data_IF_005747053147
#
_entry.id   IF_005747053147
#
_cell.length_a   1.000
_cell.length_b   1.000
_cell.length_c   1.000
_cell.angle_alpha   90.00
_cell.angle_beta   90.00
_cell.angle_gamma   90.00
#
_symmetry.space_group_name_H-M   'P 1'
#
loop_
_entity.id
_entity.type
_entity.pdbx_description
1 polymer ?
#
# COMPACT_ATOMS: atom_id res chain seq x y z
N UNK A 1 -8.40 6.13 -20.42
CA UNK A 1 -8.76 6.18 -18.18
C UNK A 1 -7.88 6.60 -17.59
N UNK A 2 -8.33 7.63 -17.08
CA UNK A 2 -7.46 8.28 -15.88
C UNK A 2 -7.50 6.79 -14.99
N UNK A 3 -6.92 6.37 -13.86
CA UNK A 3 -6.44 5.49 -12.71
C UNK A 3 -7.64 6.39 -12.05
N UNK A 4 -8.52 5.80 -11.44
CA UNK A 4 -9.42 6.00 -10.19
C UNK A 4 -8.97 6.78 -9.23
N UNK A 5 -9.55 8.07 -8.93
CA UNK A 5 -8.91 8.77 -7.76
C UNK A 5 -9.00 8.01 -6.40
N UNK A 6 -7.39 7.63 -6.43
CA UNK A 6 -7.22 6.77 -4.95
C UNK A 6 -7.54 7.82 -4.02
N UNK A 7 -8.04 7.76 -2.69
CA UNK A 7 -8.48 8.78 -1.38
C UNK A 7 -7.68 7.93 -0.48
N UNK A 8 -6.75 8.35 0.15
CA UNK A 8 -5.77 8.35 0.88
C UNK A 8 -5.76 8.99 2.19
N UNK A 9 -5.65 8.39 3.13
CA UNK A 9 -5.23 9.00 4.54
C UNK A 9 -3.85 8.43 4.92
N UNK A 10 -2.80 9.40 5.76
CA UNK A 10 -2.02 9.15 6.10
C UNK A 10 -2.42 8.77 7.97
N UNK A 11 -1.51 8.17 8.58
CA UNK A 11 -2.15 8.01 10.10
C UNK A 11 -0.59 7.89 10.94
N UNK A 12 -0.49 8.62 12.31
CA UNK A 12 1.18 8.22 12.34
C UNK A 12 0.77 9.04 13.76
N UNK A 13 1.44 8.17 14.86
CA UNK A 13 1.35 8.73 16.59
C UNK A 13 1.50 10.06 16.34
N UNK A 14 0.79 10.71 17.60
CA UNK A 14 0.87 12.04 17.94
C UNK A 14 2.48 12.52 18.25
N UNK A 15 3.43 11.33 19.26
CA UNK A 15 4.60 11.70 19.82
C UNK A 15 5.25 12.49 18.34
N UNK A 16 5.10 12.26 17.10
CA UNK A 16 6.44 11.80 15.77
C UNK A 16 5.60 13.20 15.14
N UNK A 17 5.10 14.39 15.50
CA UNK A 17 4.37 15.54 14.94
C UNK A 17 5.71 16.29 16.02
N UNK A 18 6.15 17.02 14.50
CA UNK A 18 7.73 17.87 14.58
C UNK A 18 8.70 16.77 14.51
N UNK A 19 8.71 15.23 14.38
CA UNK A 19 9.84 14.41 14.67
C UNK A 19 10.68 14.36 12.45
N UNK A 20 11.95 14.88 12.52
CA UNK A 20 12.37 15.71 11.33
C UNK A 20 12.48 14.75 10.67
N UNK A 21 12.90 12.86 10.92
CA UNK A 21 12.97 12.13 10.11
C UNK A 21 11.75 11.53 9.59
N UNK A 22 10.60 11.52 9.94
CA UNK A 22 9.02 11.40 9.71
C UNK A 22 8.74 12.38 8.78
N UNK A 23 8.91 13.70 9.02
CA UNK A 23 9.11 15.06 8.21
C UNK A 23 9.72 14.64 7.11
N UNK A 24 10.99 14.31 7.10
CA UNK A 24 11.55 14.13 5.78
C UNK A 24 11.01 12.69 4.76
N UNK A 25 10.55 11.69 5.57
CA UNK A 25 9.96 10.45 4.86
C UNK A 25 8.55 10.36 4.32
N UNK A 26 7.75 11.41 4.77
CA UNK A 26 6.37 11.32 4.46
C UNK A 26 6.24 11.72 2.89
N UNK A 27 7.22 12.55 2.38
CA UNK A 27 6.67 12.98 1.01
C UNK A 27 7.28 11.85 0.03
N UNK A 28 8.56 11.11 0.49
CA UNK A 28 9.10 10.05 0.26
C UNK A 28 8.12 8.72 -0.13
N UNK A 29 7.28 8.63 0.80
CA UNK A 29 6.26 7.59 0.95
C UNK A 29 5.34 7.98 -0.02
N UNK A 30 5.01 9.40 0.17
CA UNK A 30 3.54 9.91 -0.61
C UNK A 30 4.06 9.88 -2.82
N UNK A 31 5.52 9.82 -2.81
CA UNK A 31 5.47 10.02 -3.89
C UNK A 31 5.62 8.31 -4.49
N UNK A 32 5.45 7.55 -3.73
CA UNK A 32 5.63 5.74 -4.50
C UNK A 32 4.42 5.47 -3.67
N UNK A 33 3.04 5.80 -3.05
CA UNK A 33 2.70 4.87 -2.29
C UNK A 33 1.26 4.82 -3.31
N UNK A 34 1.19 5.59 -3.81
CA UNK A 34 -0.07 5.07 -5.23
C UNK A 34 0.44 4.21 -6.33
N UNK A 35 1.64 4.06 -6.64
CA UNK A 35 2.40 3.22 -7.12
C UNK A 35 2.04 1.56 -6.93
N UNK A 36 2.69 2.02 -5.85
CA UNK A 36 2.76 0.70 -4.79
C UNK A 36 0.92 0.07 -4.91
N UNK A 37 0.46 0.82 -4.48
CA UNK A 37 -1.29 0.46 -4.14
C UNK A 37 -1.77 -0.54 -5.67
N UNK A 38 -1.33 -0.23 -6.64
CA UNK A 38 -1.44 -0.13 -8.17
C UNK A 38 -0.94 -1.78 -8.47
N UNK A 39 0.65 -1.56 -8.00
CA UNK A 39 1.15 -3.00 -8.37
C UNK A 39 0.30 -4.44 -7.22
N UNK A 40 0.43 -3.76 -6.08
CA UNK A 40 -0.31 -4.66 -4.92
C UNK A 40 -1.43 -5.52 -5.43
N UNK A 41 -2.38 -4.01 -5.82
CA UNK A 41 -3.82 -4.68 -6.36
C UNK A 41 -4.06 -5.35 -7.90
N UNK A 42 -2.95 -5.18 -8.50
CA UNK A 42 -2.43 -6.15 -9.55
C UNK A 42 -1.96 -7.19 -9.42
N UNK A 43 -1.95 -7.54 -8.46
CA UNK A 43 -0.72 -8.76 -7.58
C UNK A 43 -1.93 -9.48 -7.24
N UNK A 44 -2.66 -8.83 -6.25
CA UNK A 44 -3.92 -9.56 -5.76
C UNK A 44 -5.39 -10.33 -6.71
N UNK A 45 -5.03 -9.23 -7.40
CA UNK A 45 -5.66 -9.76 -9.14
C UNK A 45 -5.83 -11.04 -9.43
N UNK A 46 -3.87 -11.13 -9.54
CA UNK A 46 -3.69 -12.55 -10.47
C UNK A 46 -3.86 -13.70 -9.93
N UNK A 47 -3.76 -13.11 -8.06
CA UNK A 47 -3.44 -14.19 -6.96
C UNK A 47 -5.06 -14.68 -7.24
N UNK A 48 -5.88 -14.22 -7.29
CA UNK A 48 -7.31 -14.41 -7.40
C UNK A 48 -7.43 -15.41 -8.69
N UNK A 49 -7.03 -14.89 -9.66
CA UNK A 49 -7.09 -16.05 -11.02
C UNK A 49 -6.30 -16.69 -10.92
N UNK A 50 -5.45 -17.14 -10.30
CA UNK A 50 -4.55 -18.79 -10.18
C UNK A 50 -5.25 -19.25 -9.06
N UNK A 51 -6.19 -18.86 -8.29
CA UNK A 51 -7.09 -19.83 -7.23
C UNK A 51 -8.35 -20.27 -8.41
N UNK A 52 -8.51 -19.51 -9.01
CA UNK A 52 -10.08 -19.90 -10.06
C UNK A 52 -10.09 -20.60 -10.92
N UNK A 53 -8.05 -20.93 -11.86
CA UNK A 53 -8.14 -21.51 -12.88
C UNK A 53 -8.04 -22.62 -12.95
N UNK A 54 -8.18 -23.61 -14.12
CA UNK A 54 -8.09 -24.83 -13.68
C UNK A 54 -7.09 -25.41 -14.29
N UNK A 55 -6.56 -25.02 -15.54
CA UNK A 55 -5.40 -25.28 -16.14
C UNK A 55 -4.08 -24.78 -15.42
N UNK A 56 -3.66 -26.15 -15.43
CA UNK A 56 -1.94 -25.63 -15.29
C UNK A 56 -0.94 -24.63 -15.77
N UNK A 57 -1.21 -24.61 -17.24
CA UNK A 57 -0.54 -23.72 -17.98
C UNK A 57 -0.84 -22.17 -17.78
N UNK A 58 -2.17 -22.07 -17.72
CA UNK A 58 -2.94 -20.41 -17.18
C UNK A 58 -2.58 -20.34 -15.66
N UNK A 59 -2.94 -21.37 -14.56
CA UNK A 59 -2.06 -20.92 -13.39
C UNK A 59 -0.14 -20.34 -13.09
N UNK A 60 0.18 -21.24 -14.22
CA UNK A 60 2.06 -20.55 -14.17
C UNK A 60 1.58 -19.21 -14.85
N UNK A 61 1.37 -18.70 -16.21
CA UNK A 61 1.15 -17.59 -16.94
C UNK A 61 0.54 -16.53 -15.86
N UNK A 62 -0.54 -16.81 -15.22
CA UNK A 62 -1.22 -16.07 -13.75
C UNK A 62 0.55 -15.70 -12.77
N UNK A 63 0.87 -16.71 -12.65
CA UNK A 63 1.71 -16.91 -11.18
C UNK A 63 3.21 -15.68 -11.89
N UNK A 64 3.63 -16.23 -12.91
CA UNK A 64 4.48 -15.35 -12.91
C UNK A 64 3.81 -13.60 -13.43
N UNK A 65 3.13 -13.45 -13.88
CA UNK A 65 2.62 -12.26 -13.74
C UNK A 65 2.48 -11.36 -11.88
N UNK A 66 1.73 -12.68 -11.56
CA UNK A 66 1.72 -12.19 -9.91
C UNK A 66 3.23 -11.55 -9.33
N UNK A 67 4.18 -12.78 -9.80
CA UNK A 67 5.07 -12.56 -9.24
C UNK A 67 6.04 -11.17 -9.66
N UNK A 68 5.96 -10.76 -11.15
CA UNK A 68 6.62 -9.84 -11.38
C UNK A 68 6.15 -8.47 -10.58
N UNK A 69 4.31 -8.16 -10.16
CA UNK A 69 3.74 -7.29 -9.64
C UNK A 69 4.57 -7.45 -8.00
N UNK A 70 4.48 -8.52 -7.80
CA UNK A 70 4.49 -8.42 -6.43
C UNK A 70 6.06 -7.80 -6.17
N UNK A 71 7.27 -8.41 -6.63
CA UNK A 71 8.52 -7.86 -6.85
C UNK A 71 8.45 -6.16 -7.17
N UNK A 72 7.88 -5.81 -8.02
CA UNK A 72 7.71 -4.10 -7.85
C UNK A 72 6.97 -3.53 -6.84
N UNK A 73 5.95 -4.22 -6.32
CA UNK A 73 5.26 -3.43 -4.83
C UNK A 73 6.25 -3.79 -3.47
N UNK A 74 7.42 -4.67 -3.98
CA UNK A 74 8.39 -4.99 -2.64
C UNK A 74 9.33 -3.63 -2.67
N UNK A 75 9.55 -3.42 -4.56
CA UNK A 75 11.01 -2.60 -4.35
C UNK A 75 10.34 -1.32 -4.07
N UNK A 76 8.79 -0.71 -4.01
CA UNK A 76 8.46 0.60 -3.56
C UNK A 76 8.36 0.25 -2.18
N UNK A 77 7.83 -0.58 -1.55
CA UNK A 77 7.78 -0.59 -0.35
C UNK A 77 9.27 -0.79 0.51
N UNK A 78 10.52 -0.91 -0.37
CA UNK A 78 11.63 -0.67 0.29
C UNK A 78 11.86 0.83 0.39
N UNK A 79 11.37 1.30 -0.91
CA UNK A 79 11.83 2.97 -0.68
C UNK A 79 10.86 3.81 0.01
N UNK A 80 9.40 3.49 0.16
CA UNK A 80 8.92 4.31 1.26
C UNK A 80 9.34 4.10 2.42
N UNK A 81 9.70 3.23 2.90
CA UNK A 81 9.96 2.52 4.22
C UNK A 81 11.80 3.01 4.78
N UNK A 82 12.62 3.66 3.52
CA UNK A 82 14.10 4.03 3.57
C UNK A 82 13.78 4.97 4.58
N UNK A 83 15.37 4.72 5.65
CA UNK A 83 15.46 5.28 6.98
C UNK A 83 14.41 5.64 7.94
N UNK A 84 13.51 5.20 8.26
CA UNK A 84 12.30 5.03 8.81
C UNK A 84 12.72 3.95 10.07
N UNK A 85 13.48 3.05 10.05
CA UNK A 85 13.73 2.02 11.13
C UNK A 85 14.01 2.26 12.49
N UNK A 86 13.34 1.72 13.51
CA UNK A 86 12.29 0.06 13.62
C UNK A 86 10.40 0.52 12.98
N UNK A 87 10.56 1.34 12.44
CA UNK A 87 9.60 2.04 11.82
C UNK A 87 9.11 1.35 10.16
N UNK A 88 7.85 1.46 9.86
CA UNK A 88 7.51 1.45 8.48
C UNK A 88 6.29 1.65 8.40
N UNK A 89 6.11 2.08 7.03
CA UNK A 89 4.31 2.29 6.73
C UNK A 89 3.72 1.01 6.08
N UNK A 90 2.67 1.00 6.75
CA UNK A 90 1.68 -0.30 6.39
C UNK A 90 0.34 0.38 5.38
N UNK A 91 0.26 -0.22 4.64
CA UNK A 91 -0.96 0.76 3.99
C UNK A 91 -2.01 -0.69 3.45
N UNK A 92 -3.29 -0.23 4.28
CA UNK A 92 -4.19 -0.80 4.20
C UNK A 92 -5.48 -0.57 3.58
N UNK A 93 -6.21 -1.46 3.05
CA UNK A 93 -7.60 -0.94 2.09
C UNK A 93 -8.28 -0.94 3.13
N UNK A 94 -9.08 0.58 3.22
CA UNK A 94 -10.36 0.76 4.03
C UNK A 94 -11.74 0.42 3.44
N UNK A 95 -12.36 -0.87 3.87
CA UNK A 95 -14.11 -0.64 3.26
C UNK A 95 -14.92 -0.06 4.05
N UNK A 96 -14.86 0.70 5.10
CA UNK A 96 -15.98 1.00 5.94
C UNK A 96 -15.34 2.75 5.67
N UNK A 97 -16.23 3.62 5.86
CA UNK A 97 -16.04 4.95 6.01
C UNK A 97 -15.02 5.56 7.50
N UNK A 98 -14.07 5.83 7.23
CA UNK A 98 -13.46 6.60 8.34
C UNK A 98 -13.69 7.74 8.94
N UNK A 99 -13.78 7.25 10.43
CA UNK A 99 -15.08 8.35 11.19
C UNK A 99 -14.09 9.60 11.93
N UNK A 100 -13.53 10.60 11.95
CA UNK A 100 -13.09 11.22 13.15
C UNK A 100 -14.13 12.31 13.32
N UNK A 101 -13.93 12.28 14.35
CA UNK A 101 -14.39 13.79 15.22
C UNK A 101 -16.29 13.47 14.55
N UNK A 102 -16.83 12.29 14.63
CA UNK A 102 -18.08 12.51 13.92
C UNK A 102 -18.66 12.71 12.60
N UNK A 103 -17.27 13.52 12.14
CA UNK A 103 -16.94 13.27 10.42
C UNK A 103 -16.73 12.29 10.01
N UNK A 104 -17.65 11.62 9.19
CA UNK A 104 -17.59 10.47 8.42
C UNK A 104 -16.59 10.77 6.33
N UNK A 105 -15.49 10.41 6.58
CA UNK A 105 -14.54 10.79 5.40
C UNK A 105 -14.86 9.03 4.51
N UNK A 106 -15.15 8.94 3.07
CA UNK A 106 -15.08 8.09 2.39
C UNK A 106 -13.30 8.21 1.73
N UNK A 107 -12.38 6.92 2.25
CA UNK A 107 -11.11 6.57 1.83
C UNK A 107 -10.82 5.65 0.98
N UNK A 108 -10.29 5.34 0.14
CA UNK A 108 -10.34 3.81 -0.47
C UNK A 108 -8.85 3.01 0.69
N UNK A 109 -7.86 3.57 1.09
CA UNK A 109 -6.46 3.38 1.56
C UNK A 109 -6.13 4.16 2.87
N UNK A 110 -5.85 3.47 4.01
CA UNK A 110 -4.81 4.30 4.72
C UNK A 110 -3.41 3.71 4.92
N UNK A 111 -2.58 4.50 5.55
CA UNK A 111 -1.23 4.46 5.51
C UNK A 111 -0.64 4.64 6.94
N UNK A 112 -0.30 3.82 7.12
CA UNK A 112 -0.26 3.37 8.95
C UNK A 112 1.17 3.32 9.33
N UNK A 113 1.72 4.34 10.46
CA UNK A 113 3.35 4.64 10.70
C UNK A 113 2.94 2.94 12.15
N UNK A 114 3.67 1.91 11.71
CA UNK A 114 3.80 1.00 12.30
C UNK A 114 5.63 0.78 12.78
N UNK A 115 5.34 -0.76 14.15
CA UNK A 115 6.66 -0.46 14.21
C UNK A 115 6.96 -2.15 14.18
N UNK A 116 7.75 -2.31 13.78
CA UNK A 116 8.46 -3.62 13.80
C UNK A 116 8.32 -4.58 15.01
N UNK A 117 7.68 -5.30 15.19
CA UNK A 117 7.68 -6.14 16.36
C UNK A 117 9.15 -6.82 16.87
#
# INVERSE_FOLDING_TARGET
MEPPHINIIVVYPVEFIGDPVLEENIPKMLSVVREYIKEYESYLTFKTKIGNTVWDSEKLKYGNIAYEHQERADKLAEKMNEGISPYFWYVGKVSENVVFNEISRKVDYAVCLEKMI
#
